data_IF_009488524922
#
_entry.id   IF_009488524922
#
_cell.length_a   1.000
_cell.length_b   1.000
_cell.length_c   1.000
_cell.angle_alpha   90.00
_cell.angle_beta   90.00
_cell.angle_gamma   90.00
#
_symmetry.space_group_name_H-M   'P 1'
#
loop_
_entity.id
_entity.type
_entity.pdbx_description
1 polymer ?
#
# COMPACT_ATOMS: atom_id res chain seq x y z
N UNK A 1 10.77 8.36 17.93
CA UNK A 1 10.01 9.29 16.71
C UNK A 1 9.73 9.16 15.46
N UNK A 2 9.28 8.59 14.91
CA UNK A 2 9.27 7.64 13.93
C UNK A 2 8.19 6.98 13.35
N UNK A 3 7.17 6.53 14.31
CA UNK A 3 5.91 5.77 13.94
C UNK A 3 4.70 6.68 13.51
N UNK A 4 5.09 7.55 12.89
CA UNK A 4 3.71 8.93 12.33
C UNK A 4 3.88 9.06 11.08
N UNK A 5 5.00 8.44 10.43
CA UNK A 5 4.96 8.87 8.62
C UNK A 5 4.43 7.66 7.84
N UNK A 6 4.77 6.33 8.02
CA UNK A 6 4.10 5.14 7.43
C UNK A 6 3.41 4.45 8.66
N UNK A 7 2.19 3.85 7.93
CA UNK A 7 1.53 3.07 8.71
C UNK A 7 2.17 1.57 8.15
N UNK A 8 2.77 1.29 7.40
CA UNK A 8 3.41 0.00 6.62
C UNK A 8 2.74 -0.17 5.62
N UNK A 9 1.91 -1.66 5.45
CA UNK A 9 0.99 -1.75 4.47
C UNK A 9 -0.11 -1.66 5.42
N UNK A 10 -0.81 -1.12 5.49
CA UNK A 10 -2.47 -0.89 6.24
C UNK A 10 -2.98 -1.85 5.45
N UNK A 11 -4.17 -2.62 6.80
CA UNK A 11 -4.92 -3.84 6.00
C UNK A 11 -4.24 -4.79 5.53
N UNK A 12 -3.07 -5.02 4.58
CA UNK A 12 -2.07 -6.03 4.51
C UNK A 12 -1.09 -6.65 5.49
N UNK A 13 -0.94 -6.24 6.67
CA UNK A 13 0.03 -6.69 7.58
C UNK A 13 0.37 -8.23 7.31
N UNK A 14 -0.59 -8.98 7.34
CA UNK A 14 -0.45 -10.42 6.97
C UNK A 14 0.27 -10.83 5.92
N UNK A 15 1.16 -10.30 5.00
CA UNK A 15 1.89 -10.05 4.03
C UNK A 15 3.15 -9.62 4.33
N UNK A 16 2.74 -8.23 5.39
CA UNK A 16 4.20 -8.03 5.46
C UNK A 16 5.08 -8.52 6.60
N UNK A 17 4.65 -9.79 6.77
CA UNK A 17 5.16 -10.97 8.23
C UNK A 17 5.49 -12.17 7.21
N UNK A 18 5.22 -12.38 6.08
CA UNK A 18 5.09 -13.55 5.14
C UNK A 18 6.31 -13.61 4.02
N UNK A 19 6.47 -11.95 3.40
CA UNK A 19 7.17 -11.42 2.46
C UNK A 19 8.20 -10.20 3.02
N UNK A 20 9.78 -10.66 3.70
CA UNK A 20 10.26 -9.86 3.24
C UNK A 20 10.56 -8.97 1.91
N UNK A 21 10.54 -6.97 2.25
CA UNK A 21 10.77 -6.54 1.66
C UNK A 21 9.52 -5.98 0.75
N UNK A 22 8.08 -6.47 1.51
CA UNK A 22 6.55 -6.06 1.49
C UNK A 22 6.56 -4.73 1.99
N UNK A 23 7.57 -4.62 3.26
CA UNK A 23 7.01 -3.23 3.95
C UNK A 23 7.68 -2.12 3.45
N UNK A 24 8.83 -2.22 2.57
CA UNK A 24 9.84 -1.86 2.50
C UNK A 24 9.05 -0.53 1.00
N UNK A 25 8.27 -1.52 -0.07
CA UNK A 25 7.19 -1.36 -0.87
C UNK A 25 5.75 -0.14 -0.11
N UNK A 26 5.52 -0.42 0.68
CA UNK A 26 4.73 0.08 1.60
C UNK A 26 4.69 1.69 2.01
N UNK A 27 6.49 1.80 2.68
CA UNK A 27 6.99 2.78 3.24
C UNK A 27 7.33 3.82 1.86
N UNK A 28 8.11 3.18 1.00
CA UNK A 28 8.30 4.12 -0.83
C UNK A 28 6.90 4.42 -0.70
N UNK A 29 6.02 4.35 -0.84
CA UNK A 29 4.62 4.42 -1.51
C UNK A 29 3.81 5.28 -0.16
N UNK A 30 3.68 5.15 1.24
CA UNK A 30 3.65 6.13 1.96
C UNK A 30 4.76 7.98 1.95
N UNK A 31 5.67 7.41 1.42
CA UNK A 31 6.26 8.57 1.25
C UNK A 31 6.26 9.78 0.14
N UNK A 32 4.74 9.31 -0.23
CA UNK A 32 4.77 9.93 -1.91
C UNK A 32 5.00 9.12 -2.88
N UNK A 33 5.49 7.71 -3.20
CA UNK A 33 5.33 6.82 -4.36
C UNK A 33 3.58 6.67 -5.42
N UNK A 34 4.08 6.25 -6.10
CA UNK A 34 2.63 6.22 -6.74
C UNK A 34 2.10 4.62 -6.57
N UNK A 35 0.97 4.32 -7.28
CA UNK A 35 0.29 3.55 -6.91
C UNK A 35 0.98 2.17 -8.11
N UNK A 36 1.55 2.53 -9.19
CA UNK A 36 2.21 1.80 -10.27
C UNK A 36 3.66 1.13 -9.40
N UNK A 37 4.46 2.24 -8.75
CA UNK A 37 5.45 2.07 -8.24
C UNK A 37 5.65 0.94 -7.12
N UNK A 38 4.28 1.38 -6.52
CA UNK A 38 4.17 0.03 -5.15
C UNK A 38 3.51 -1.43 -5.99
N UNK A 39 3.28 -1.41 -7.04
CA UNK A 39 3.12 -2.70 -7.93
C UNK A 39 4.36 -3.23 -8.27
N UNK A 40 5.14 -2.66 -9.01
CA UNK A 40 6.63 -2.78 -9.33
C UNK A 40 7.43 -2.94 -8.11
N UNK A 41 7.36 -2.38 -7.52
CA UNK A 41 7.97 -3.06 -6.09
C UNK A 41 7.53 -4.55 -5.66
N UNK A 42 6.20 -4.27 -5.11
CA UNK A 42 5.72 -6.14 -5.14
C UNK A 42 6.10 -6.80 -6.04
N UNK A 43 6.32 -6.58 -7.19
CA UNK A 43 6.13 -7.49 -8.35
C UNK A 43 7.79 -8.20 -8.02
N UNK A 44 8.91 -7.56 -7.50
CA UNK A 44 10.05 -7.69 -7.76
C UNK A 44 10.37 -8.20 -5.95
N UNK A 45 9.38 -8.24 -5.64
CA UNK A 45 9.25 -8.69 -3.55
C UNK A 45 8.90 -9.93 -3.34
N UNK A 46 7.64 -9.88 -4.50
CA UNK A 46 7.25 -11.21 -4.24
C UNK A 46 7.17 -12.80 -5.92
N UNK A 47 7.49 -13.68 -5.30
CA UNK A 47 7.00 -14.57 -6.30
C UNK A 47 6.16 -14.47 -7.12
N UNK A 48 5.82 -15.23 -8.41
CA UNK A 48 5.23 -14.79 -9.45
C UNK A 48 4.02 -15.25 -9.62
N UNK A 49 3.83 -16.33 -8.67
CA UNK A 49 2.34 -16.72 -8.12
C UNK A 49 1.75 -15.79 -7.23
N UNK A 50 2.43 -14.72 -6.98
CA UNK A 50 1.96 -13.67 -5.99
C UNK A 50 1.41 -12.40 -6.26
N UNK A 51 1.99 -12.30 -7.83
CA UNK A 51 1.76 -10.89 -8.48
C UNK A 51 0.28 -10.58 -8.91
N UNK A 52 -0.56 -11.32 -9.32
CA UNK A 52 -1.97 -11.14 -9.59
C UNK A 52 -2.46 -11.33 -8.23
N UNK A 53 -2.39 -12.08 -7.05
CA UNK A 53 -2.95 -11.12 -5.94
C UNK A 53 -2.32 -9.40 -5.56
N UNK A 54 -1.36 -9.65 -5.47
CA UNK A 54 -1.08 -7.86 -5.10
C UNK A 54 -1.51 -7.26 -6.19
N UNK A 55 -1.54 -7.42 -7.50
CA UNK A 55 -1.95 -6.24 -8.44
C UNK A 55 -3.55 -6.08 -7.95
N UNK A 56 -3.66 -7.33 -7.82
CA UNK A 56 -5.53 -7.31 -7.02
C UNK A 56 -5.84 -6.13 -6.08
N UNK A 57 -4.93 -6.27 -4.83
CA UNK A 57 -5.44 -6.20 -3.73
C UNK A 57 -4.60 -3.95 -4.34
N UNK A 58 -3.76 -3.41 -4.86
CA UNK A 58 -3.46 -2.86 -5.39
C UNK A 58 -4.59 -1.89 -5.90
N UNK A 59 -5.22 -2.48 -6.59
CA UNK A 59 -6.67 -2.05 -7.46
C UNK A 59 -7.97 -2.09 -6.84
N UNK A 60 -7.60 -2.85 -5.35
CA UNK A 60 -8.81 -2.54 -4.81
C UNK A 60 -8.31 -0.84 -3.78
N UNK A 61 -7.34 -0.90 -3.03
CA UNK A 61 -7.09 0.18 -2.34
C UNK A 61 -7.41 1.44 -4.02
N UNK A 62 -7.10 1.44 -4.93
CA UNK A 62 -7.19 2.41 -5.44
C UNK A 62 -8.77 2.75 -6.01
N UNK A 63 -9.34 1.60 -6.37
CA UNK A 63 -10.92 1.40 -6.52
C UNK A 63 -11.60 1.87 -5.15
N UNK A 64 -11.13 1.91 -3.90
CA UNK A 64 -12.06 2.30 -2.34
C UNK A 64 -11.08 3.53 -2.52
N UNK A 65 -10.76 3.81 -2.80
CA UNK A 65 -9.98 5.49 -2.30
C UNK A 65 -10.88 6.57 -2.50
N UNK A 66 -11.63 6.49 -3.27
CA UNK A 66 -12.51 7.58 -3.49
C UNK A 66 -13.95 7.37 -2.77
N UNK A 67 -14.53 5.99 -2.34
CA UNK A 67 -15.46 5.62 -1.45
C UNK A 67 -14.84 6.13 0.38
N UNK A 68 -13.77 5.82 0.52
CA UNK A 68 -13.38 6.19 1.77
C UNK A 68 -12.92 7.77 2.26
N UNK A 69 -12.57 8.48 1.12
CA UNK A 69 -12.54 9.81 0.82
C UNK A 69 -13.67 10.36 0.97
N UNK A 70 -15.08 10.05 0.48
CA UNK A 70 -16.25 10.42 0.73
C UNK A 70 -16.87 9.83 1.71
N UNK A 71 -16.34 8.50 2.47
CA UNK A 71 -16.97 8.46 4.12
C UNK A 71 -16.39 9.21 4.68
N UNK A 72 -15.10 9.40 4.53
CA UNK A 72 -14.00 10.09 5.61
C UNK A 72 -13.32 11.39 5.61
N UNK A 73 -14.25 12.57 5.04
CA UNK A 73 -13.98 13.77 4.83
C UNK A 73 -13.32 14.76 5.91
N UNK A 74 -12.74 14.04 7.54
CA UNK A 74 -11.84 14.54 8.22
C UNK A 74 -10.27 14.48 7.79
N UNK A 75 -9.99 13.14 6.78
CA UNK A 75 -8.76 13.14 5.48
C UNK A 75 -8.15 14.47 5.00
N UNK A 76 -9.30 15.53 4.26
CA UNK A 76 -9.19 16.90 3.46
C UNK A 76 -8.26 17.98 4.51
N UNK A 77 -8.01 17.91 5.49
CA UNK A 77 -7.21 18.99 6.13
C UNK A 77 -5.83 18.93 6.35
N UNK A 78 -5.83 17.61 5.48
CA UNK A 78 -3.56 17.94 5.73
C UNK A 78 -3.11 17.24 4.32
N UNK A 79 -3.91 18.33 3.47
CA UNK A 79 -2.81 18.48 2.10
C UNK A 79 -2.47 20.13 2.00
#
# INVERSE_FOLDING_TARGET
>A
MLDTISDGCSGFQWIERLFDGVRDCCVIHDYGGSDGQLLDCLQSALPPWAWAIAAFCVALMVLFRPIYRLLNPKGNARH
#
